data_IF_521713813765
#
_entry.id   IF_521713813765
#
_cell.length_a   1.000
_cell.length_b   1.000
_cell.length_c   1.000
_cell.angle_alpha   90.00
_cell.angle_beta   90.00
_cell.angle_gamma   90.00
#
_symmetry.space_group_name_H-M   'P 1'
#
loop_
_entity.id
_entity.type
_entity.pdbx_description
1 polymer ?
#
# COMPACT_ATOMS: atom_id res chain seq x y z
N UNK A 1 2.64 6.00 -7.46
CA UNK A 1 1.54 5.36 -6.51
C UNK A 1 2.64 4.67 -5.61
N UNK A 2 3.85 3.71 -5.67
CA UNK A 2 5.04 3.06 -5.34
C UNK A 2 5.58 4.33 -4.96
N UNK A 3 6.07 5.25 -4.84
CA UNK A 3 6.36 6.75 -4.39
C UNK A 3 5.48 7.07 -2.91
N UNK A 4 4.68 6.87 -3.36
CA UNK A 4 3.34 7.15 -2.13
C UNK A 4 3.57 6.14 -1.02
N UNK A 5 4.13 5.23 -1.28
CA UNK A 5 3.57 3.62 -0.53
C UNK A 5 5.10 3.81 0.16
N UNK A 6 6.32 4.04 -0.54
CA UNK A 6 7.05 4.13 -0.17
C UNK A 6 8.42 4.63 0.48
N UNK A 7 7.59 5.95 0.15
CA UNK A 7 8.30 7.42 0.42
C UNK A 7 9.70 7.48 -0.39
N UNK A 8 10.37 6.68 -1.36
CA UNK A 8 11.16 6.37 -1.68
C UNK A 8 11.20 7.11 -3.57
N UNK A 9 12.40 7.94 -4.45
CA UNK A 9 12.36 8.15 -5.71
C UNK A 9 11.88 7.02 -6.81
N UNK A 10 11.29 7.47 -7.55
CA UNK A 10 10.94 6.79 -8.72
C UNK A 10 12.09 5.19 -9.40
N UNK A 11 13.20 6.46 -9.54
CA UNK A 11 15.11 5.92 -10.02
C UNK A 11 15.53 6.54 -9.03
N UNK A 12 17.08 5.98 -8.67
CA UNK A 12 18.01 6.72 -8.00
C UNK A 12 19.44 5.77 -8.27
N UNK A 13 20.01 6.32 -9.15
CA UNK A 13 21.15 5.80 -9.55
C UNK A 13 22.81 5.84 -8.41
N UNK A 14 22.77 5.95 -7.31
CA UNK A 14 23.20 5.42 -6.55
C UNK A 14 22.96 4.10 -6.01
N UNK A 15 22.20 3.66 -5.88
CA UNK A 15 21.96 2.63 -5.64
C UNK A 15 22.02 1.51 -6.75
N UNK A 16 22.35 -0.30 -6.19
CA UNK A 16 22.68 -1.62 -7.13
C UNK A 16 21.58 -1.51 -8.41
N UNK A 17 21.92 -1.95 -9.36
CA UNK A 17 21.03 -2.01 -10.25
C UNK A 17 20.08 -2.63 -10.75
N UNK A 18 19.60 -3.25 -9.53
CA UNK A 18 18.62 -4.02 -9.33
C UNK A 18 17.29 -3.23 -8.62
N UNK A 19 17.72 -1.84 -7.99
CA UNK A 19 17.35 -1.57 -6.52
C UNK A 19 16.84 0.07 -7.46
N UNK A 20 18.05 0.60 -8.40
CA UNK A 20 18.13 1.46 -8.94
C UNK A 20 16.31 2.29 -9.76
N UNK A 21 15.61 1.14 -9.70
CA UNK A 21 14.35 1.29 -10.41
C UNK A 21 13.33 1.18 -9.77
N UNK A 22 12.66 1.74 -8.75
CA UNK A 22 11.46 1.71 -7.95
C UNK A 22 10.57 0.36 -7.82
N UNK A 23 10.10 0.39 -9.55
CA UNK A 23 9.11 -0.78 -9.68
C UNK A 23 9.74 -1.93 -10.01
N UNK A 24 11.13 -2.22 -10.47
CA UNK A 24 11.39 -3.25 -10.42
C UNK A 24 12.00 -3.99 -9.19
N UNK A 25 12.14 -3.43 -8.16
CA UNK A 25 12.49 -3.54 -7.08
C UNK A 25 11.49 -4.25 -5.90
N UNK A 26 10.21 -3.03 -6.42
CA UNK A 26 8.88 -3.32 -5.52
C UNK A 26 8.23 -4.58 -5.57
N UNK A 27 7.89 -4.85 -7.18
CA UNK A 27 7.13 -5.60 -7.63
C UNK A 27 6.94 -6.86 -6.97
N UNK A 28 8.04 -7.74 -7.16
CA UNK A 28 8.76 -8.97 -6.27
C UNK A 28 7.81 -9.33 -4.57
N UNK A 29 8.03 -8.23 -3.80
CA UNK A 29 7.46 -7.84 -3.08
C UNK A 29 5.77 -7.51 -2.84
N UNK A 30 5.23 -7.29 -3.75
CA UNK A 30 3.65 -6.42 -3.52
C UNK A 30 3.07 -7.60 -2.86
N UNK A 31 3.53 -9.07 -3.19
CA UNK A 31 2.46 -9.90 -2.71
C UNK A 31 2.28 -10.90 -1.24
N UNK A 32 3.69 -10.56 -1.40
CA UNK A 32 3.98 -10.78 0.17
C UNK A 32 3.87 -9.87 1.83
N UNK A 33 3.01 -10.30 2.59
CA UNK A 33 2.73 -9.52 3.55
C UNK A 33 3.54 -8.63 4.18
N UNK A 34 4.56 -9.52 4.91
CA UNK A 34 5.85 -9.04 5.68
C UNK A 34 7.13 -8.27 4.56
N UNK A 35 7.04 -8.58 3.45
CA UNK A 35 7.64 -8.03 2.80
C UNK A 35 7.24 -6.08 2.55
N UNK A 36 5.57 -6.51 1.98
CA UNK A 36 5.06 -5.26 2.01
C UNK A 36 5.00 -4.31 2.94
N UNK A 37 5.36 -4.65 4.69
CA UNK A 37 5.00 -3.99 5.43
C UNK A 37 6.38 -3.25 6.01
N UNK A 38 7.88 -4.05 5.66
CA UNK A 38 9.13 -3.54 5.32
C UNK A 38 9.35 -2.62 4.06
N UNK A 39 8.84 -2.26 2.87
CA UNK A 39 8.63 -1.09 2.13
C UNK A 39 8.30 -0.06 2.87
N UNK A 40 6.90 -0.08 3.35
CA UNK A 40 6.67 1.28 3.72
C UNK A 40 7.12 2.58 4.08
N UNK A 41 6.77 3.63 3.36
CA UNK A 41 7.35 4.86 4.03
C UNK A 41 7.13 5.10 5.56
N UNK A 42 8.76 5.42 6.49
CA UNK A 42 9.26 5.09 7.48
C UNK A 42 8.29 6.27 8.31
N UNK A 43 8.24 7.20 7.96
CA UNK A 43 7.23 8.17 7.89
C UNK A 43 6.22 7.88 8.56
N UNK A 44 5.34 6.90 7.59
CA UNK A 44 3.63 6.71 8.66
C UNK A 44 3.94 5.97 9.74
N UNK A 45 4.58 5.63 10.41
CA UNK A 45 5.23 5.51 11.41
C UNK A 45 4.01 3.84 11.77
N UNK A 46 3.77 3.51 10.99
CA UNK A 46 2.57 2.12 11.75
C UNK A 46 1.46 2.87 11.59
N UNK A 47 0.99 3.68 11.17
CA UNK A 47 -0.02 4.80 11.03
C UNK A 47 -0.91 4.34 10.11
N UNK A 48 -1.34 2.99 9.71
CA UNK A 48 -2.19 2.45 8.94
C UNK A 48 -2.99 0.62 8.89
N UNK A 49 -3.76 0.46 8.51
CA UNK A 49 -4.78 -0.90 8.71
C UNK A 49 -3.76 -1.42 7.81
N UNK A 50 -3.55 -2.39 8.20
CA UNK A 50 -2.63 -3.64 7.43
C UNK A 50 -3.59 -4.07 6.10
N UNK A 51 -4.91 -4.10 6.38
CA UNK A 51 -5.84 -4.44 5.15
C UNK A 51 -6.11 -3.58 4.23
N UNK A 52 -6.10 -2.20 4.68
CA UNK A 52 -5.88 -1.45 4.02
C UNK A 52 -4.38 -1.20 2.73
N UNK A 53 -3.47 -0.86 3.64
CA UNK A 53 -2.11 -1.61 2.47
C UNK A 53 -2.22 -2.49 1.80
N UNK A 54 -2.44 -3.73 2.36
CA UNK A 54 -2.58 -4.72 1.04
C UNK A 54 -3.51 -4.66 0.06
N UNK A 55 -4.65 -3.90 0.26
CA UNK A 55 -5.01 -3.83 -0.96
C UNK A 55 -5.21 -2.59 -1.94
N UNK A 56 -4.08 -1.47 -1.58
CA UNK A 56 -3.00 -0.35 -2.37
C UNK A 56 -2.39 -1.18 -2.52
N UNK A 57 -1.60 -1.92 -2.37
CA UNK A 57 -0.42 -3.15 -3.03
C UNK A 57 -1.10 -3.90 -3.80
N UNK A 58 -2.38 -4.39 -3.80
CA UNK A 58 -3.09 -4.99 -4.96
C UNK A 58 -3.43 -4.17 -6.11
N UNK A 59 -3.72 -2.48 -5.86
CA UNK A 59 -4.28 -1.98 -7.47
C UNK A 59 -2.33 -1.45 -7.63
N UNK A 60 -1.66 -1.43 -7.04
CA UNK A 60 -0.01 -0.63 -7.57
C UNK A 60 0.40 -1.97 -8.09
N UNK A 61 0.25 -3.70 -7.78
CA UNK A 61 0.55 -4.43 -8.21
C UNK A 61 -0.52 -4.76 -9.79
N UNK A 62 -1.61 -4.36 -9.95
CA UNK A 62 -1.85 -4.21 -11.56
C UNK A 62 -1.60 -3.21 -12.02
N UNK A 63 -1.59 -2.06 -11.40
CA UNK A 63 -1.00 -0.61 -12.42
C UNK A 63 0.67 -1.12 -13.14
N UNK A 64 1.52 -1.98 -12.68
CA UNK A 64 2.90 -2.20 -12.52
C UNK A 64 2.98 -3.47 -13.55
N UNK A 65 1.96 -4.25 -14.27
CA UNK A 65 2.37 -5.38 -14.70
C UNK A 65 2.73 -5.36 -15.76
N UNK A 66 3.64 -6.10 -16.42
CA UNK A 66 4.55 -5.80 -17.73
C UNK A 66 3.49 -6.03 -18.96
N UNK A 67 2.62 -6.62 -18.89
CA UNK A 67 1.54 -6.87 -20.38
C UNK A 67 0.80 -5.12 -19.85
N UNK A 68 0.53 -4.67 -20.73
CA UNK A 68 -0.63 -3.81 -20.95
C UNK A 68 -1.78 -4.18 -20.60
N UNK A 69 -2.20 -5.25 -21.13
CA UNK A 69 -3.54 -6.41 -21.22
C UNK A 69 -4.34 -5.93 -19.78
N UNK A 70 -3.25 -6.47 -18.66
CA UNK A 70 -3.76 -6.82 -17.24
C UNK A 70 -3.65 -5.07 -16.72
N UNK A 71 -3.48 -4.20 -17.04
CA UNK A 71 -3.34 -2.84 -16.64
C UNK A 71 -4.43 -2.05 -16.40
N UNK A 72 -5.19 -2.17 -15.51
CA UNK A 72 -6.81 -1.27 -15.25
C UNK A 72 -6.73 -0.12 -16.21
N UNK A 73 -7.83 0.47 -16.98
CA UNK A 73 -7.93 1.59 -17.26
C UNK A 73 -8.03 3.00 -15.79
N UNK A 74 -7.50 3.85 -15.84
CA UNK A 74 -7.33 4.67 -14.80
C UNK A 74 -8.88 4.95 -13.96
N UNK A 75 -10.29 4.93 -14.47
CA UNK A 75 -11.06 4.75 -14.18
C UNK A 75 -11.57 3.76 -12.86
N UNK A 76 -11.32 2.70 -13.25
CA UNK A 76 -11.11 1.61 -12.48
C UNK A 76 -10.25 1.75 -11.16
N UNK A 77 -8.65 2.09 -11.51
CA UNK A 77 -7.94 2.75 -10.29
C UNK A 77 -8.45 3.54 -9.54
N UNK A 78 -9.47 4.72 -9.93
CA UNK A 78 -9.49 5.76 -9.38
C UNK A 78 -10.78 5.15 -8.15
N UNK A 79 -11.90 4.36 -9.02
CA UNK A 79 -12.85 3.71 -8.66
C UNK A 79 -12.46 2.89 -7.29
N UNK A 80 -11.30 1.99 -7.12
CA UNK A 80 -10.65 1.28 -6.12
C UNK A 80 -10.09 1.82 -5.34
N UNK A 81 -9.13 3.14 -5.41
CA UNK A 81 -9.04 4.07 -4.31
C UNK A 81 -9.95 4.99 -3.48
N UNK A 82 -11.22 5.43 -3.95
CA UNK A 82 -12.03 6.00 -3.34
C UNK A 82 -12.90 4.79 -2.66
N UNK A 83 -12.79 3.97 -3.14
CA UNK A 83 -12.95 2.58 -2.28
C UNK A 83 -12.53 2.39 -0.83
N UNK A 84 -11.19 2.27 -1.17
CA UNK A 84 -10.41 2.41 -0.30
C UNK A 84 -10.67 3.38 1.09
N UNK A 85 -10.52 4.51 0.36
CA UNK A 85 -10.63 5.90 1.52
C UNK A 85 -12.21 5.93 1.94
N UNK A 86 -12.83 5.14 1.36
CA UNK A 86 -14.41 5.43 2.23
C UNK A 86 -14.78 4.24 3.29
N UNK A 87 -13.44 3.09 2.94
CA UNK A 87 -13.29 2.09 3.96
C UNK A 87 -12.69 2.31 5.21
N UNK A 88 -11.72 3.31 5.08
CA UNK A 88 -10.79 3.60 5.95
C UNK A 88 -11.35 4.54 6.93
N UNK A 89 -12.22 5.19 6.49
CA UNK A 89 -13.39 6.60 7.07
C UNK A 89 -14.14 5.88 7.95
N UNK A 90 -14.93 5.05 7.43
CA UNK A 90 -15.61 4.22 8.11
C UNK A 90 -15.64 3.21 9.60
N UNK A 91 -14.19 3.30 9.31
CA UNK A 91 -13.76 2.35 10.80
C UNK A 91 -13.54 3.22 11.34
N UNK A 92 -13.19 4.40 11.35
CA UNK A 92 -12.15 5.40 12.57
C UNK A 92 -14.34 5.32 13.42
N UNK A 93 -15.34 5.43 13.03
CA UNK A 93 -16.30 5.65 13.90
C UNK A 93 -16.70 4.17 14.74
N UNK A 94 -16.65 2.91 14.24
CA UNK A 94 -16.59 2.09 15.20
C UNK A 94 -15.52 1.62 16.15
N UNK A 95 -14.54 2.04 15.66
CA UNK A 95 -12.93 1.62 16.90
C UNK A 95 -12.78 2.41 18.28
N UNK A 96 -14.02 4.05 18.51
CA UNK A 96 -14.27 4.37 19.32
C UNK A 96 -14.96 4.11 20.44
N UNK A 97 -15.76 2.97 20.27
CA UNK A 97 -16.76 2.39 21.15
C UNK A 97 -16.68 0.83 21.90
N UNK A 98 -15.41 0.49 21.65
CA UNK A 98 -14.38 -1.07 22.40
C UNK A 98 -13.11 -0.35 22.94
N UNK A 99 -13.55 0.26 23.72
CA UNK A 99 -12.09 1.07 24.70
C UNK A 99 -12.33 1.20 26.21
N UNK A 100 -13.97 0.88 26.03
CA UNK A 100 -14.38 0.38 28.02
C UNK A 100 -14.54 -1.25 27.76
N UNK A 101 -14.61 -1.95 28.63
CA UNK A 101 -14.88 -3.84 29.07
C UNK A 101 -13.69 -4.68 28.34
N UNK A 102 -12.43 -4.14 29.07
CA UNK A 102 -11.43 -5.19 29.89
C UNK A 102 -10.52 -4.60 30.16
N UNK A 103 -11.14 -4.68 31.79
CA UNK A 103 -10.25 -4.23 33.14
C UNK A 103 -11.20 -5.18 34.14
N UNK A 104 -11.20 -6.10 34.41
CA UNK A 104 -11.25 -7.18 35.22
C UNK A 104 -10.70 -8.54 35.32
N UNK A 105 -10.43 -9.26 36.56
CA UNK A 105 -9.53 -10.37 36.78
C UNK A 105 -8.70 -10.81 36.20
#
# INVERSE_FOLDING_TARGET
MLELLTGRMPFDSSMPRFEQSLVRWATPQLHDIDALAKMVDPALCGLYPPKSLSRFADVIALCVQSELEFRPPMSEVVQALVRLVQRSSMREDLGASRRLDDYDY
#
